data_IF_220895411749
#
_entry.id   IF_220895411749
#
_cell.length_a   1.000
_cell.length_b   1.000
_cell.length_c   1.000
_cell.angle_alpha   90.00
_cell.angle_beta   90.00
_cell.angle_gamma   90.00
#
_symmetry.space_group_name_H-M   'P 1'
#
loop_
_entity.id
_entity.type
_entity.pdbx_description
1 polymer ?
#
# COMPACT_ATOMS: atom_id res chain seq x y z
N UNK A 1 6.68 12.96 29.19
CA UNK A 1 5.39 12.59 29.40
C UNK A 1 4.09 13.94 28.51
N UNK A 2 3.68 14.02 27.86
CA UNK A 2 2.70 15.23 27.57
C UNK A 2 1.32 14.40 26.99
N UNK A 3 1.11 13.35 27.46
CA UNK A 3 -0.26 13.36 26.97
C UNK A 3 -1.35 13.46 28.70
N UNK A 4 -2.52 14.23 27.98
CA UNK A 4 -3.44 15.25 29.24
C UNK A 4 -4.13 13.82 29.88
N UNK A 5 -3.94 12.72 29.57
CA UNK A 5 -4.63 11.09 30.48
C UNK A 5 -3.48 10.64 31.48
N UNK A 6 -3.90 10.97 32.48
CA UNK A 6 -2.94 10.51 33.43
C UNK A 6 -3.17 8.89 33.92
N UNK A 7 -4.57 8.17 33.11
CA UNK A 7 -4.70 6.70 33.11
C UNK A 7 -3.02 6.38 32.35
N UNK A 8 -2.87 7.19 31.44
CA UNK A 8 -1.84 6.62 29.91
C UNK A 8 -0.24 6.79 30.51
N UNK A 9 0.16 7.61 31.84
CA UNK A 9 1.59 7.65 32.47
C UNK A 9 2.32 6.19 32.65
N UNK A 10 1.62 5.27 32.95
CA UNK A 10 1.66 3.97 33.27
C UNK A 10 1.45 2.80 32.50
N UNK A 11 1.54 3.40 31.45
CA UNK A 11 1.26 2.21 29.81
C UNK A 11 1.70 1.74 29.21
N UNK A 12 2.45 0.79 29.02
CA UNK A 12 3.81 0.21 29.02
C UNK A 12 3.02 -0.25 26.95
N UNK A 13 3.45 0.71 26.20
CA UNK A 13 3.31 0.52 24.57
C UNK A 13 4.18 -0.64 24.08
N UNK A 14 3.48 -1.48 23.55
CA UNK A 14 4.09 -2.07 22.77
C UNK A 14 4.47 -2.10 21.09
N UNK A 15 3.83 -1.45 20.31
CA UNK A 15 4.01 -0.72 19.15
C UNK A 15 5.13 0.54 19.11
N UNK A 16 6.04 0.31 18.34
CA UNK A 16 6.99 1.56 18.00
C UNK A 16 6.22 2.61 17.33
N UNK A 17 6.15 4.09 17.39
CA UNK A 17 5.86 4.72 16.94
C UNK A 17 5.74 4.88 15.57
N UNK A 18 7.07 4.43 14.91
CA UNK A 18 7.70 4.23 13.67
C UNK A 18 7.92 3.00 13.36
N UNK A 19 7.81 1.97 12.71
CA UNK A 19 8.17 0.58 12.17
C UNK A 19 8.71 0.52 10.93
N UNK A 20 9.92 0.58 10.17
CA UNK A 20 9.85 -0.22 8.77
C UNK A 20 10.62 -1.65 8.87
N UNK A 21 9.78 -2.24 7.62
CA UNK A 21 9.85 -3.61 7.29
C UNK A 21 10.11 -3.59 5.85
N UNK A 22 11.17 -4.22 6.22
CA UNK A 22 11.74 -4.35 4.20
C UNK A 22 11.68 -6.30 4.24
N UNK A 23 10.96 -6.78 3.00
CA UNK A 23 10.37 -7.98 2.81
C UNK A 23 10.98 -8.26 1.42
N UNK A 24 12.09 -8.76 1.40
CA UNK A 24 13.04 -9.65 0.22
C UNK A 24 11.95 -11.11 -0.42
N UNK A 25 11.16 -10.75 -1.53
CA UNK A 25 10.46 -12.07 -2.01
C UNK A 25 11.57 -13.17 -2.47
N UNK A 26 10.70 -14.22 -2.87
CA UNK A 26 11.67 -15.17 -3.58
C UNK A 26 11.65 -14.78 -4.97
N UNK A 27 10.80 -14.09 -5.24
CA UNK A 27 10.99 -13.84 -7.28
C UNK A 27 12.18 -12.47 -7.52
N UNK A 28 12.81 -11.87 -5.91
CA UNK A 28 14.06 -10.89 -5.74
C UNK A 28 12.96 -9.66 -5.64
N UNK A 29 11.42 -9.02 -5.88
CA UNK A 29 11.40 -8.12 -5.42
C UNK A 29 11.21 -7.95 -3.89
N UNK A 30 10.84 -6.57 -4.03
CA UNK A 30 11.38 -5.67 -2.61
C UNK A 30 10.37 -4.82 -2.07
N UNK A 31 9.48 -5.30 -0.86
CA UNK A 31 8.80 -4.32 -0.12
C UNK A 31 8.87 -4.07 0.96
N UNK A 32 8.97 -2.78 1.15
CA UNK A 32 9.04 -1.88 2.32
C UNK A 32 7.83 -1.01 2.65
N UNK A 33 7.23 -1.70 4.17
CA UNK A 33 6.22 -1.24 4.64
C UNK A 33 6.69 -0.51 5.81
N UNK A 34 6.27 0.76 5.62
CA UNK A 34 6.23 1.74 6.99
C UNK A 34 4.84 2.06 7.28
N UNK A 35 5.12 1.45 9.31
CA UNK A 35 4.14 1.65 9.86
C UNK A 35 4.06 3.69 11.05
N UNK A 36 3.08 4.17 10.70
CA UNK A 36 3.57 5.54 11.76
C UNK A 36 2.37 5.71 12.15
N UNK A 37 2.24 5.77 13.49
CA UNK A 37 1.38 5.72 14.53
C UNK A 37 0.92 7.07 15.01
N UNK A 38 1.71 7.54 15.21
CA UNK A 38 1.46 8.77 16.49
C UNK A 38 2.03 10.35 15.73
N UNK A 39 2.93 9.99 15.08
CA UNK A 39 3.49 11.24 14.32
C UNK A 39 2.90 11.93 13.40
N UNK A 40 3.21 13.62 13.31
CA UNK A 40 2.43 14.48 12.58
C UNK A 40 2.71 14.00 11.27
N UNK A 41 1.79 13.90 10.61
CA UNK A 41 1.78 13.49 9.03
C UNK A 41 0.38 13.99 8.17
N UNK A 42 0.39 14.09 7.08
CA UNK A 42 -1.13 13.62 6.27
C UNK A 42 -1.15 12.37 6.16
N UNK A 43 -2.36 12.13 6.05
CA UNK A 43 -3.15 10.74 5.76
C UNK A 43 -2.58 10.00 4.50
N UNK A 44 -2.16 8.85 4.21
CA UNK A 44 -1.37 8.63 3.30
C UNK A 44 -1.09 6.75 3.20
N UNK A 45 -1.57 6.18 2.43
CA UNK A 45 -0.57 4.63 2.67
C UNK A 45 0.49 5.09 1.69
N UNK A 46 1.26 5.45 1.40
CA UNK A 46 2.39 5.82 0.76
C UNK A 46 2.55 4.62 -0.64
N UNK A 47 1.81 4.19 -1.13
CA UNK A 47 1.34 2.93 -2.13
C UNK A 47 2.13 3.96 -3.43
N UNK A 48 3.42 3.07 -3.74
CA UNK A 48 4.34 3.16 -4.72
C UNK A 48 5.22 1.76 -5.32
N UNK A 49 4.96 1.83 -6.38
CA UNK A 49 4.67 0.44 -7.52
C UNK A 49 5.86 1.38 -8.50
N UNK A 50 7.30 0.58 -8.03
CA UNK A 50 8.42 0.18 -9.41
C UNK A 50 8.54 -0.61 -10.01
N UNK A 51 8.76 -0.84 -11.52
CA UNK A 51 8.90 -1.95 -12.04
C UNK A 51 9.50 -1.50 -13.44
N UNK A 52 10.32 -2.01 -14.19
CA UNK A 52 11.03 -2.33 -15.10
C UNK A 52 10.75 -0.89 -16.29
N UNK A 53 9.11 -1.08 -16.14
CA UNK A 53 8.71 0.07 -17.78
C UNK A 53 8.17 1.10 -16.78
N UNK A 54 8.02 1.28 -15.41
CA UNK A 54 7.08 2.62 -14.93
C UNK A 54 7.45 2.30 -12.92
N UNK A 55 6.38 2.90 -13.55
CA UNK A 55 6.52 3.58 -11.46
C UNK A 55 4.98 4.42 -11.33
N UNK A 56 3.81 3.72 -10.72
CA UNK A 56 3.12 4.32 -10.08
C UNK A 56 2.84 4.86 -8.84
N UNK A 57 2.69 5.97 -8.15
CA UNK A 57 3.07 6.69 -6.98
C UNK A 57 1.58 6.84 -6.56
N UNK A 58 1.25 6.86 -5.62
CA UNK A 58 -0.19 7.58 -4.91
C UNK A 58 -0.22 8.83 -4.58
N UNK A 59 0.94 9.33 -4.08
CA UNK A 59 1.14 10.56 -3.25
C UNK A 59 0.97 11.79 -3.92
N UNK A 60 1.88 11.69 -5.04
CA UNK A 60 1.73 12.23 -6.44
C UNK A 60 0.50 12.21 -7.23
N UNK A 61 -0.39 10.91 -7.20
CA UNK A 61 -1.25 10.48 -8.30
C UNK A 61 -0.58 10.61 -9.64
N UNK A 62 0.48 10.07 -9.43
CA UNK A 62 1.27 9.54 -10.62
C UNK A 62 1.89 8.73 -11.36
N UNK A 63 1.75 8.37 -12.64
CA UNK A 63 2.45 7.01 -13.30
C UNK A 63 3.36 8.01 -14.45
N UNK A 64 4.57 6.53 -14.18
CA UNK A 64 5.47 7.18 -14.72
C UNK A 64 5.70 6.13 -15.91
N UNK A 65 6.15 6.28 -17.16
CA UNK A 65 6.43 5.09 -18.15
C UNK A 65 8.60 5.13 -18.53
N UNK A 66 8.37 4.24 -19.04
CA UNK A 66 9.83 3.96 -19.53
C UNK A 66 10.13 4.86 -20.49
N UNK A 67 9.02 4.70 -21.68
CA UNK A 67 8.86 5.55 -22.76
C UNK A 67 9.17 7.33 -22.63
N UNK A 68 8.34 7.55 -21.05
CA UNK A 68 8.34 9.34 -21.24
C UNK A 68 9.89 9.84 -20.78
N UNK A 69 10.68 9.66 -21.72
CA UNK A 69 12.36 9.28 -21.53
C UNK A 69 12.80 10.47 -20.09
N UNK A 70 12.65 9.75 -19.32
CA UNK A 70 13.84 10.16 -18.49
C UNK A 70 15.10 10.35 -18.52
N UNK A 71 15.90 11.34 -18.42
CA UNK A 71 17.25 11.11 -18.97
C UNK A 71 17.57 11.46 -16.98
N UNK A 72 18.31 10.37 -16.84
CA UNK A 72 18.74 9.87 -15.22
C UNK A 72 19.47 11.28 -14.90
N UNK A 73 20.44 11.91 -15.75
CA UNK A 73 20.96 13.19 -15.52
C UNK A 73 20.49 14.54 -15.28
N UNK A 74 18.78 14.26 -15.39
CA UNK A 74 17.81 15.20 -14.68
C UNK A 74 18.05 15.88 -13.81
N UNK A 75 18.93 16.80 -13.30
CA UNK A 75 19.09 17.48 -12.17
C UNK A 75 17.93 18.42 -11.88
N UNK A 76 16.67 18.58 -12.95
CA UNK A 76 15.64 19.34 -12.44
C UNK A 76 14.41 18.75 -12.38
N UNK A 77 14.55 17.67 -11.51
CA UNK A 77 13.52 16.66 -11.17
C UNK A 77 12.44 17.13 -10.52
N UNK A 78 12.88 18.56 -9.75
CA UNK A 78 11.48 18.98 -9.58
C UNK A 78 10.29 19.30 -10.79
N UNK A 79 10.93 19.61 -11.62
CA UNK A 79 9.86 20.31 -12.80
C UNK A 79 9.53 19.08 -13.75
N UNK A 80 10.26 18.11 -13.59
CA UNK A 80 9.73 16.59 -13.66
C UNK A 80 8.76 16.08 -13.02
N UNK A 81 8.58 15.64 -11.92
CA UNK A 81 7.75 15.57 -10.83
C UNK A 81 6.50 16.71 -11.13
N UNK A 82 6.19 17.64 -11.36
CA UNK A 82 5.65 18.68 -11.81
C UNK A 82 4.89 18.40 -12.47
N UNK A 83 5.50 18.16 -13.45
CA UNK A 83 4.93 17.76 -15.18
C UNK A 83 3.97 16.54 -14.85
N UNK A 84 4.41 15.42 -13.96
CA UNK A 84 3.97 14.40 -14.29
C UNK A 84 2.86 14.17 -13.04
N UNK A 85 2.58 15.11 -11.94
CA UNK A 85 2.03 14.98 -10.64
C UNK A 85 0.17 14.86 -11.28
N UNK A 86 -0.49 14.49 -10.67
CA UNK A 86 -2.08 14.71 -11.11
C UNK A 86 -2.48 13.77 -12.43
N UNK A 87 -1.33 13.19 -13.05
CA UNK A 87 -1.86 12.50 -14.40
C UNK A 87 -2.33 11.18 -14.14
N UNK A 88 -2.50 10.47 -13.35
CA UNK A 88 -3.57 8.94 -12.96
C UNK A 88 -4.62 8.24 -13.69
N UNK A 89 -5.13 9.70 -13.84
CA UNK A 89 -6.53 9.90 -14.69
C UNK A 89 -6.92 9.46 -16.19
N UNK A 90 -5.17 9.71 -16.89
CA UNK A 90 -4.62 9.15 -18.00
C UNK A 90 -4.86 7.94 -18.08
N UNK A 91 -4.30 7.48 -17.10
CA UNK A 91 -4.72 5.90 -17.29
C UNK A 91 -5.44 5.08 -16.68
N UNK A 92 -6.73 5.84 -16.45
CA UNK A 92 -7.63 5.18 -16.23
C UNK A 92 -8.25 3.96 -16.68
N UNK A 93 -7.84 4.01 -17.98
CA UNK A 93 -8.44 3.13 -19.34
C UNK A 93 -8.00 1.46 -18.85
N UNK A 94 -6.75 1.33 -17.91
CA UNK A 94 -5.99 0.20 -17.23
C UNK A 94 -6.67 -0.17 -16.26
N UNK A 95 -7.57 0.44 -15.82
CA UNK A 95 -8.45 -0.15 -14.33
C UNK A 95 -8.79 -1.29 -14.75
N UNK A 96 -9.35 -2.00 -13.69
CA UNK A 96 -10.33 -3.41 -14.24
C UNK A 96 -11.62 -2.77 -14.86
N UNK A 97 -12.53 -3.52 -15.26
CA UNK A 97 -14.00 -2.68 -15.19
C UNK A 97 -14.94 -2.73 -14.23
N UNK A 98 -14.88 -3.46 -13.44
CA UNK A 98 -15.15 -3.53 -11.74
C UNK A 98 -15.11 -2.15 -11.62
N UNK A 99 -13.67 -1.28 -11.17
CA UNK A 99 -13.41 0.27 -11.08
C UNK A 99 -13.96 1.01 -11.83
N UNK A 100 -13.65 1.16 -13.53
CA UNK A 100 -14.10 1.84 -14.33
C UNK A 100 -15.09 2.59 -14.43
N UNK A 101 -15.85 1.46 -14.44
CA UNK A 101 -17.32 1.36 -14.80
C UNK A 101 -18.30 1.66 -13.58
N UNK A 102 -17.81 1.81 -12.58
CA UNK A 102 -18.47 2.44 -11.17
C UNK A 102 -19.27 3.69 -11.51
N UNK A 103 -20.72 4.02 -11.02
CA UNK A 103 -21.24 5.45 -11.21
C UNK A 103 -20.73 5.75 -10.14
N UNK A 104 -21.33 7.19 -9.76
CA UNK A 104 -20.70 8.42 -8.88
C UNK A 104 -21.67 8.27 -7.96
N UNK A 105 -22.71 7.47 -7.53
CA UNK A 105 -23.41 6.55 -6.54
C UNK A 105 -22.51 5.64 -6.16
N UNK A 106 -22.49 4.89 -6.82
CA UNK A 106 -21.39 4.06 -5.91
C UNK A 106 -19.86 4.07 -5.80
N UNK A 107 -19.17 4.81 -6.08
CA UNK A 107 -18.13 6.25 -5.31
C UNK A 107 -18.66 6.46 -4.02
N UNK A 108 -19.42 7.02 -4.22
CA UNK A 108 -20.18 7.48 -2.82
C UNK A 108 -20.29 6.65 -1.31
N UNK A 109 -20.56 5.16 -1.90
CA UNK A 109 -20.44 4.17 -0.61
C UNK A 109 -19.00 4.24 -0.37
N UNK A 110 -19.34 3.58 0.96
CA UNK A 110 -18.12 3.41 1.72
C UNK A 110 -16.21 3.27 1.31
N UNK A 111 -15.48 4.35 1.95
CA UNK A 111 -13.81 4.06 1.35
C UNK A 111 -14.01 4.74 -0.46
N UNK A 112 -15.20 5.30 -0.77
CA UNK A 112 -15.08 5.45 -2.41
C UNK A 112 -15.15 4.73 -3.59
N UNK A 113 -16.12 3.80 -3.00
CA UNK A 113 -16.86 2.58 -3.53
C UNK A 113 -15.87 1.23 -3.54
N UNK A 114 -15.13 1.03 -2.45
CA UNK A 114 -14.03 0.24 -2.56
C UNK A 114 -14.66 -1.15 -1.73
N UNK A 115 -15.79 -0.93 -0.61
CA UNK A 115 -16.43 -1.73 0.18
C UNK A 115 -17.33 -2.05 -0.83
N UNK A 116 -18.17 -1.27 -1.62
CA UNK A 116 -18.79 -1.91 -2.50
C UNK A 116 -18.48 -2.87 -3.61
N UNK A 117 -17.16 -2.53 -4.14
CA UNK A 117 -16.78 -3.06 -4.92
C UNK A 117 -16.11 -4.38 -4.71
N UNK A 118 -15.93 -4.71 -3.66
CA UNK A 118 -15.52 -5.63 -2.68
C UNK A 118 -16.32 -6.67 -2.38
N UNK A 119 -17.28 -6.10 -1.95
CA UNK A 119 -18.92 -6.77 -1.35
C UNK A 119 -19.35 -7.34 -3.05
N UNK A 120 -19.12 -6.50 -3.63
CA UNK A 120 -19.95 -7.10 -5.30
C UNK A 120 -19.53 -8.26 -5.59
N UNK A 121 -18.02 -8.28 -5.61
CA UNK A 121 -17.28 -9.57 -5.97
C UNK A 121 -17.76 -10.51 -5.25
N UNK A 122 -17.29 -10.11 -3.98
CA UNK A 122 -17.73 -11.39 -2.87
C UNK A 122 -18.90 -12.51 -3.61
N UNK A 123 -20.12 -11.45 -3.90
CA UNK A 123 -21.51 -12.02 -4.12
C UNK A 123 -21.33 -12.99 -5.66
N UNK A 124 -20.76 -12.12 -6.88
CA UNK A 124 -20.35 -12.69 -7.77
C UNK A 124 -19.70 -14.14 -7.55
N UNK A 125 -18.82 -14.07 -6.96
CA UNK A 125 -17.80 -15.39 -6.90
C UNK A 125 -18.99 -16.40 -6.06
N UNK A 126 -19.65 -16.15 -5.25
CA UNK A 126 -20.50 -17.43 -4.11
C UNK A 126 -21.29 -17.62 -5.35
N UNK A 127 -21.99 -16.35 -5.89
CA UNK A 127 -22.87 -17.14 -7.13
C UNK A 127 -22.61 -18.06 -7.74
N UNK A 128 -21.31 -17.47 -8.26
CA UNK A 128 -20.66 -18.71 -9.45
C UNK A 128 -19.74 -19.86 -9.19
N UNK A 129 -19.79 -20.10 -7.55
CA UNK A 129 -19.29 -21.14 -7.43
C UNK A 129 -17.77 -20.92 -7.37
N UNK A 130 -17.05 -19.57 -7.70
CA UNK A 130 -15.66 -19.10 -8.34
C UNK A 130 -14.74 -19.33 -6.72
N UNK A 131 -13.75 -19.62 -6.88
CA UNK A 131 -12.61 -19.55 -5.38
C UNK A 131 -11.80 -18.11 -5.40
N UNK A 132 -12.07 -17.70 -4.43
CA UNK A 132 -12.06 -16.60 -3.76
C UNK A 132 -10.67 -16.20 -4.32
N UNK A 133 -10.30 -15.05 -5.09
CA UNK A 133 -8.88 -14.66 -5.47
C UNK A 133 -8.24 -14.24 -4.05
N UNK A 134 -8.05 -14.62 -2.94
CA UNK A 134 -7.64 -13.77 -2.15
C UNK A 134 -8.14 -15.41 -1.07
N UNK A 135 -7.20 -16.32 -0.49
CA UNK A 135 -7.29 -17.33 0.26
C UNK A 135 -6.72 -16.94 1.67
N UNK A 136 -7.27 -18.02 2.63
CA UNK A 136 -6.84 -18.05 4.01
C UNK A 136 -5.30 -18.41 4.11
N UNK A 137 -4.62 -18.89 3.38
CA UNK A 137 -3.15 -19.07 3.10
C UNK A 137 -2.60 -17.23 2.70
N UNK A 138 -3.46 -17.18 2.01
CA UNK A 138 -2.57 -15.71 1.77
C UNK A 138 -2.72 -14.33 2.88
N UNK A 139 -4.41 -14.62 3.19
CA UNK A 139 -4.61 -13.73 4.77
C UNK A 139 -3.53 -14.43 5.83
N UNK A 140 -3.44 -15.28 5.91
CA UNK A 140 -1.97 -15.81 7.13
C UNK A 140 -1.01 -14.98 6.95
N UNK A 141 -0.25 -15.43 5.33
CA UNK A 141 1.04 -14.78 5.36
C UNK A 141 0.57 -13.35 5.57
N UNK A 142 -0.56 -11.99 4.98
CA UNK A 142 -0.04 -11.08 5.14
C UNK A 142 0.49 -11.01 6.82
N UNK A 143 -1.07 -11.12 7.53
CA UNK A 143 -0.91 -10.87 9.26
C UNK A 143 0.15 -11.38 9.75
N UNK A 144 1.06 -12.44 9.21
CA UNK A 144 2.57 -12.50 9.70
C UNK A 144 3.35 -11.53 9.75
N UNK A 145 3.79 -10.86 9.31
CA UNK A 145 4.40 -9.57 8.47
C UNK A 145 4.89 -9.04 10.19
N UNK A 146 3.62 -9.02 11.06
CA UNK A 146 3.89 -7.89 12.14
C UNK A 146 4.29 -8.93 12.99
N UNK A 147 3.89 -10.11 13.28
CA UNK A 147 4.85 -11.33 14.75
C UNK A 147 6.12 -11.32 13.96
N UNK A 148 6.39 -11.74 12.70
CA UNK A 148 8.02 -11.63 12.63
C UNK A 148 8.64 -10.02 12.39
N UNK A 149 8.22 -9.19 11.94
CA UNK A 149 8.53 -8.07 12.55
C UNK A 149 9.05 -7.62 13.76
N UNK A 150 7.79 -7.81 14.29
CA UNK A 150 8.53 -8.16 15.95
C UNK A 150 9.54 -8.16 16.30
N UNK A 151 9.65 -9.78 15.91
CA UNK A 151 10.89 -10.79 16.62
C UNK A 151 12.10 -10.85 15.37
N UNK A 152 12.27 -9.78 14.42
CA UNK A 152 13.41 -9.38 13.64
C UNK A 152 13.45 -8.33 14.71
N UNK A 153 13.32 -7.39 14.92
CA UNK A 153 13.67 -6.68 15.81
C UNK A 153 14.18 -6.40 17.01
N UNK A 154 13.31 -7.58 17.84
CA UNK A 154 13.60 -7.91 19.11
C UNK A 154 15.51 -8.74 19.31
N UNK A 155 14.87 -9.69 17.95
CA UNK A 155 15.97 -10.30 18.43
C UNK A 155 17.48 -9.98 17.17
N UNK A 156 17.30 -8.62 16.48
CA UNK A 156 18.42 -7.74 15.70
C UNK A 156 18.84 -8.55 14.66
N UNK A 157 17.91 -9.43 13.55
CA UNK A 157 18.25 -10.22 13.14
C UNK A 157 17.18 -10.75 11.87
N UNK A 158 17.59 -10.41 10.85
CA UNK A 158 16.77 -11.20 9.45
C UNK A 158 16.05 -12.57 9.64
N UNK A 159 14.52 -12.80 9.28
CA UNK A 159 13.76 -13.87 9.49
C UNK A 159 13.84 -14.08 8.20
N UNK A 160 14.54 -15.60 8.16
CA UNK A 160 13.81 -15.75 7.06
C UNK A 160 12.34 -17.32 6.98
N UNK A 161 11.75 -16.80 6.07
CA UNK A 161 10.15 -17.61 5.96
C UNK A 161 10.01 -18.63 5.36
N UNK A 162 11.12 -18.96 4.53
CA UNK A 162 10.85 -20.16 3.29
C UNK A 162 12.04 -21.06 3.75
N UNK A 163 11.76 -22.13 4.68
CA UNK A 163 12.20 -23.25 5.16
C UNK A 163 11.67 -24.59 4.77
#
# INVERSE_FOLDING_TARGET
>A
DRSPDPSLKDTEFNQGDIVVTTITCAGGEVITLRLDTTLPRCYSREFTVRGTKGLCMQDANMVLLESDKFLHDDFEAVKTIEKHMNCAEEYARYLPAIWRDMTEEEKRLGHGGMDYVMLKALEADLKNQILFPITLKDLALWTSITPWSKISIREKRTICLLD
#
